data_IF_176467873163
#
_entry.id   IF_176467873163
#
_cell.length_a   1.000
_cell.length_b   1.000
_cell.length_c   1.000
_cell.angle_alpha   90.00
_cell.angle_beta   90.00
_cell.angle_gamma   90.00
#
_symmetry.space_group_name_H-M   'P 1'
#
loop_
_entity.id
_entity.type
_entity.pdbx_description
1 polymer ?
#
# COMPACT_ATOMS: atom_id res chain seq x y z
N UNK A 1 20.02 19.85 -6.65
CA UNK A 1 19.20 18.46 -7.15
C UNK A 1 20.00 17.20 -6.84
N UNK A 2 19.80 16.78 -5.06
CA UNK A 2 20.17 15.42 -5.15
C UNK A 2 19.27 14.41 -5.44
N UNK A 3 18.86 13.78 -6.25
CA UNK A 3 18.18 12.85 -6.75
C UNK A 3 18.42 11.50 -5.77
N UNK A 4 17.51 11.46 -4.59
CA UNK A 4 17.70 10.47 -3.71
C UNK A 4 17.58 8.78 -4.20
N UNK A 5 18.69 7.97 -4.34
CA UNK A 5 18.66 6.77 -4.73
C UNK A 5 16.61 6.05 -4.33
N UNK A 6 15.65 5.83 -5.24
CA UNK A 6 14.45 5.23 -4.96
C UNK A 6 13.95 3.94 -4.03
N UNK A 7 15.23 3.85 -3.75
CA UNK A 7 15.39 2.43 -2.80
C UNK A 7 15.22 3.13 -1.58
N UNK A 8 15.46 3.95 -0.91
CA UNK A 8 15.37 4.60 0.04
C UNK A 8 14.36 5.06 1.02
N UNK A 9 13.53 5.95 -0.45
CA UNK A 9 11.70 5.66 -0.33
C UNK A 9 11.28 5.47 0.21
N UNK A 10 10.76 4.50 -0.46
CA UNK A 10 9.71 3.22 0.62
C UNK A 10 10.16 2.42 1.92
N UNK A 11 11.09 2.32 1.86
CA UNK A 11 12.33 1.49 2.92
C UNK A 11 11.99 3.14 4.19
N UNK A 12 11.99 4.18 4.00
CA UNK A 12 11.61 5.03 5.39
C UNK A 12 10.43 5.30 5.28
N UNK A 13 9.13 5.10 4.42
CA UNK A 13 7.85 5.48 4.72
C UNK A 13 7.56 4.00 5.61
N UNK A 14 7.60 2.57 5.09
CA UNK A 14 7.74 1.32 6.05
C UNK A 14 8.44 1.73 7.61
N UNK A 15 9.25 2.31 7.67
CA UNK A 15 9.80 2.53 8.85
C UNK A 15 8.80 3.67 9.48
N UNK A 16 8.26 4.59 8.92
CA UNK A 16 7.47 5.52 9.89
C UNK A 16 6.48 5.03 10.28
N UNK A 17 5.91 4.12 9.20
CA UNK A 17 4.88 3.38 9.65
C UNK A 17 4.93 2.43 10.46
N UNK A 18 5.86 1.93 10.71
CA UNK A 18 6.27 0.95 11.77
C UNK A 18 6.53 1.51 13.12
N UNK A 19 7.08 2.48 13.19
CA UNK A 19 7.18 3.44 13.87
C UNK A 19 5.58 4.08 15.03
N UNK A 20 4.95 4.20 13.86
CA UNK A 20 3.77 4.60 14.01
C UNK A 20 2.99 3.68 14.95
N UNK A 21 2.94 2.33 14.58
CA UNK A 21 2.18 1.33 15.00
C UNK A 21 2.91 0.79 16.46
N UNK A 22 3.94 0.66 16.26
CA UNK A 22 4.77 0.61 17.83
C UNK A 22 4.39 1.61 19.24
N UNK A 23 3.79 2.83 18.35
CA UNK A 23 2.78 3.72 19.56
C UNK A 23 1.42 3.66 19.86
N UNK A 24 1.16 2.56 19.34
CA UNK A 24 -0.37 2.20 19.23
C UNK A 24 -1.45 2.17 18.31
N UNK A 25 -0.51 2.79 17.40
CA UNK A 25 -1.50 3.39 15.89
C UNK A 25 -1.70 1.96 14.96
N UNK A 26 -3.09 2.02 15.02
CA UNK A 26 -3.69 0.90 14.09
C UNK A 26 -3.51 1.65 12.89
N UNK A 27 -2.82 0.56 11.71
CA UNK A 27 -2.60 0.66 10.70
C UNK A 27 -3.26 -0.17 9.68
N UNK A 28 -4.38 0.14 8.72
CA UNK A 28 -5.00 -0.87 7.97
C UNK A 28 -4.20 -0.31 6.51
N UNK A 29 -4.52 -1.62 5.58
CA UNK A 29 -3.81 -1.32 4.16
C UNK A 29 -5.32 -2.07 3.28
N UNK A 30 -5.30 -1.44 2.36
CA UNK A 30 -6.36 -1.76 1.44
C UNK A 30 -5.74 -1.97 0.27
N UNK A 31 -5.62 -3.10 -0.63
CA UNK A 31 -5.11 -3.28 -1.78
C UNK A 31 -6.07 -4.07 -2.47
N UNK A 32 -6.43 -3.95 -3.98
CA UNK A 32 -6.97 -5.19 -4.98
C UNK A 32 -5.98 -6.60 -4.64
N UNK A 33 -7.05 -7.59 -4.61
CA UNK A 33 -6.75 -8.74 -4.86
C UNK A 33 -6.02 -9.01 -5.78
N UNK A 34 -6.33 -8.52 -7.07
CA UNK A 34 -5.53 -8.43 -8.37
C UNK A 34 -5.31 -7.43 -9.17
N UNK A 35 -4.69 -7.10 -9.65
CA UNK A 35 -4.27 -6.23 -10.62
C UNK A 35 -4.18 -6.93 -12.49
N UNK A 36 -4.47 -5.92 -12.50
CA UNK A 36 -4.66 -5.70 -14.55
C UNK A 36 -3.09 -6.22 -15.00
N UNK A 37 -2.40 -5.54 -14.19
CA UNK A 37 -0.95 -5.75 -14.53
C UNK A 37 -0.16 -7.37 -13.63
N UNK A 38 0.02 -7.95 -13.90
CA UNK A 38 1.20 -9.09 -13.00
C UNK A 38 2.11 -8.54 -12.58
N UNK A 39 2.94 -7.96 -12.81
CA UNK A 39 4.01 -7.28 -12.67
C UNK A 39 3.57 -6.75 -11.05
N UNK A 40 2.75 -5.54 -11.12
CA UNK A 40 1.94 -4.85 -10.10
C UNK A 40 1.88 -6.39 -8.92
N UNK A 41 1.03 -7.67 -9.49
CA UNK A 41 0.91 -8.67 -8.22
C UNK A 41 2.39 -9.00 -7.58
N UNK A 42 2.91 -9.28 -8.47
CA UNK A 42 4.69 -10.13 -7.78
C UNK A 42 4.77 -8.83 -7.14
N UNK A 43 5.13 -7.54 -7.27
CA UNK A 43 5.49 -6.27 -6.61
C UNK A 43 5.02 -6.23 -5.42
N UNK A 44 3.70 -6.26 -5.37
CA UNK A 44 3.04 -6.37 -3.93
C UNK A 44 3.34 -7.49 -3.01
N UNK A 45 3.54 -8.59 -3.50
CA UNK A 45 3.97 -9.85 -2.98
C UNK A 45 5.45 -9.83 -2.56
N UNK A 46 5.92 -9.01 -3.13
CA UNK A 46 7.49 -8.91 -2.74
C UNK A 46 7.25 -7.93 -1.68
N UNK A 47 6.83 -7.14 -1.89
CA UNK A 47 6.41 -6.18 -0.33
C UNK A 47 5.72 -6.53 1.19
N UNK A 48 5.03 -7.40 1.09
CA UNK A 48 3.85 -8.36 1.84
C UNK A 48 4.64 -8.21 3.16
N UNK A 49 5.48 -9.66 2.88
CA UNK A 49 6.30 -9.53 4.31
C UNK A 49 7.30 -8.29 5.25
N UNK A 50 7.15 -7.54 4.54
CA UNK A 50 7.90 -5.95 5.05
C UNK A 50 6.29 -5.41 5.60
N UNK A 51 5.10 -5.49 5.50
CA UNK A 51 3.86 -4.95 6.07
C UNK A 51 3.86 -5.69 7.12
N UNK A 52 3.56 -6.94 6.83
CA UNK A 52 3.22 -7.63 7.84
C UNK A 52 4.61 -7.66 9.33
N UNK A 53 5.59 -7.53 8.95
CA UNK A 53 6.80 -7.41 9.99
C UNK A 53 6.42 -6.15 10.46
N UNK A 54 5.97 -5.12 10.01
CA UNK A 54 6.05 -3.56 10.96
C UNK A 54 4.48 -3.61 11.24
N UNK A 55 3.96 -4.78 11.99
CA UNK A 55 2.45 -4.63 12.39
C UNK A 55 1.00 -3.81 11.61
N UNK A 56 1.58 -3.66 10.17
CA UNK A 56 0.35 -3.26 9.52
C UNK A 56 -0.98 -4.63 8.90
N UNK A 57 -1.59 -4.20 9.31
CA UNK A 57 -2.80 -4.95 8.73
C UNK A 57 -3.08 -4.79 7.46
N UNK A 58 -3.09 -6.10 6.50
CA UNK A 58 -3.25 -5.68 5.22
C UNK A 58 -4.51 -6.37 4.79
N UNK A 59 -5.38 -6.00 3.74
CA UNK A 59 -7.07 -6.19 3.20
C UNK A 59 -6.90 -6.62 1.79
N UNK A 60 -7.04 -7.13 1.13
CA UNK A 60 -7.45 -7.89 -0.36
C UNK A 60 -8.75 -7.35 -0.69
N UNK A 61 -9.09 -6.64 -1.28
CA UNK A 61 -10.35 -6.12 -2.06
C UNK A 61 -10.65 -7.23 -2.97
N UNK A 62 -11.77 -7.96 -2.52
CA UNK A 62 -12.01 -9.04 -3.60
C UNK A 62 -13.04 -8.61 -4.92
N UNK A 63 -14.33 -7.63 -4.60
CA UNK A 63 -15.05 -7.31 -5.80
C UNK A 63 -14.21 -7.06 -7.06
N UNK A 64 -14.02 -6.30 -7.44
CA UNK A 64 -13.15 -5.97 -8.45
C UNK A 64 -11.59 -5.20 -8.56
N UNK A 65 -11.30 -4.55 -9.43
CA UNK A 65 -9.56 -3.65 -9.23
C UNK A 65 -10.08 -2.30 -8.79
N UNK A 66 -9.64 -2.17 -7.38
CA UNK A 66 -9.44 -1.23 -6.95
C UNK A 66 -8.55 -0.47 -7.17
N UNK A 67 -8.81 0.83 -7.60
CA UNK A 67 -7.86 1.83 -8.22
C UNK A 67 -8.04 3.52 -6.99
N UNK A 68 -8.71 3.35 -6.28
CA UNK A 68 -8.63 4.41 -5.00
C UNK A 68 -7.30 4.62 -4.61
N UNK A 69 -6.77 6.07 -4.80
CA UNK A 69 -5.45 5.92 -3.56
C UNK A 69 -6.00 6.58 -2.50
N UNK A 70 -6.07 6.70 -1.56
CA UNK A 70 -6.64 7.36 -0.20
C UNK A 70 -5.48 6.66 1.19
N UNK A 71 -6.16 7.97 1.73
CA UNK A 71 -5.17 8.23 2.84
C UNK A 71 -5.95 8.54 4.01
N UNK A 72 -6.49 8.11 5.18
CA UNK A 72 -6.92 9.18 6.36
C UNK A 72 -6.25 8.99 7.15
N UNK A 73 -5.91 10.24 8.14
CA UNK A 73 -4.84 10.07 9.34
C UNK A 73 -6.12 10.61 10.63
N UNK A 74 -6.09 10.14 11.36
CA UNK A 74 -6.65 10.34 13.30
C UNK A 74 -8.37 11.03 12.71
N UNK A 75 -8.88 10.42 11.74
CA UNK A 75 -9.98 11.35 11.70
C UNK A 75 -10.20 13.52 11.40
N UNK A 76 -8.73 13.47 11.01
CA UNK A 76 -8.12 15.07 10.66
C UNK A 76 -7.39 15.13 9.66
N UNK A 77 -7.30 14.27 8.58
CA UNK A 77 -6.51 14.70 7.70
C UNK A 77 -7.14 13.41 6.69
N UNK A 78 -7.01 13.88 5.24
CA UNK A 78 -7.30 12.13 3.91
C UNK A 78 -6.77 13.11 3.35
N UNK A 79 -6.28 12.10 2.51
CA UNK A 79 -5.69 12.53 0.48
C UNK A 79 -6.35 11.81 0.07
N UNK A 80 -6.64 12.46 -1.45
CA UNK A 80 -7.41 11.67 -2.25
C UNK A 80 -6.61 11.91 -3.49
N UNK A 81 -6.25 11.39 -4.91
CA UNK A 81 -5.43 11.22 -5.17
C UNK A 81 -5.22 10.49 -6.41
N UNK A 82 -4.08 10.80 -7.62
CA UNK A 82 -3.80 9.50 -8.39
C UNK A 82 -2.40 8.79 -7.66
N UNK A 83 -1.51 9.53 -7.09
CA UNK A 83 -0.62 8.79 -6.35
C UNK A 83 -0.84 7.68 -5.62
N UNK A 84 -0.08 6.84 -6.70
CA UNK A 84 0.03 5.02 -5.94
C UNK A 84 1.34 5.39 -4.81
N UNK A 85 0.66 4.54 -3.74
CA UNK A 85 2.01 4.18 -3.00
C UNK A 85 3.16 3.49 -3.18
N UNK A 86 3.68 3.87 -4.06
CA UNK A 86 4.86 3.30 -5.04
C UNK A 86 5.56 4.34 -5.19
N UNK A 87 7.17 3.85 -5.78
CA UNK A 87 8.27 4.63 -5.62
C UNK A 87 8.32 5.06 -7.16
N UNK A 88 7.37 4.93 -8.10
CA UNK A 88 6.90 5.70 -9.41
C UNK A 88 6.08 6.88 -9.03
N UNK A 89 5.26 6.35 -8.86
CA UNK A 89 4.35 7.39 -8.72
C UNK A 89 4.99 8.46 -7.79
N UNK A 90 5.75 8.47 -6.50
CA UNK A 90 6.41 9.19 -5.87
C UNK A 90 7.22 10.29 -6.12
N UNK A 91 8.44 9.61 -7.82
CA UNK A 91 9.36 10.24 -7.75
C UNK A 91 9.53 10.05 -9.40
N UNK A 92 8.77 9.38 -10.25
CA UNK A 92 8.57 9.85 -11.53
C UNK A 92 7.43 10.22 -12.26
N UNK A 93 6.09 9.84 -11.96
CA UNK A 93 5.42 10.40 -12.67
C UNK A 93 4.61 11.51 -12.14
N UNK A 94 4.29 12.62 -12.78
CA UNK A 94 3.32 13.65 -12.56
C UNK A 94 1.77 13.29 -11.90
N UNK A 95 1.90 13.61 -10.35
CA UNK A 95 0.80 13.29 -9.86
C UNK A 95 0.17 14.28 -9.23
N UNK A 96 -1.43 14.04 -9.18
CA UNK A 96 -2.43 15.26 -8.40
C UNK A 96 -3.07 13.98 -7.06
N UNK A 97 -2.66 15.47 -6.26
CA UNK A 97 -3.85 14.83 -4.69
C UNK A 97 -4.59 16.05 -4.05
N UNK A 98 -5.78 15.43 -3.88
CA UNK A 98 -6.45 16.53 -3.50
C UNK A 98 -5.99 16.41 -1.35
N UNK A 99 -5.93 17.00 -0.61
CA UNK A 99 -5.35 16.98 0.65
C UNK A 99 -6.74 17.82 0.96
N UNK A 100 -7.35 17.12 2.32
CA UNK A 100 -8.71 18.09 3.20
C UNK A 100 -8.11 17.88 4.68
N UNK A 101 -9.11 18.61 5.20
CA UNK A 101 -8.92 18.53 6.95
C UNK A 101 -10.76 18.96 7.09
N UNK A 102 -11.77 19.09 5.88
CA UNK A 102 -12.80 19.16 6.18
C UNK A 102 -13.31 17.81 6.71
N UNK A 103 -14.46 17.80 7.82
CA UNK A 103 -14.38 16.92 8.92
C UNK A 103 -15.62 16.03 8.28
N UNK A 104 -16.46 16.19 7.12
CA UNK A 104 -17.54 15.81 6.70
C UNK A 104 -17.03 15.02 5.18
N UNK A 105 -16.09 15.98 4.81
CA UNK A 105 -15.45 14.78 3.69
C UNK A 105 -14.46 13.86 4.13
N UNK A 106 -14.05 13.85 5.10
CA UNK A 106 -13.37 12.95 6.22
C UNK A 106 -13.87 11.43 6.62
N UNK A 107 -15.47 12.15 7.35
CA UNK A 107 -16.14 11.40 6.91
C UNK A 107 -16.79 10.31 6.56
N UNK A 108 -17.15 10.99 5.02
CA UNK A 108 -17.48 10.28 3.90
C UNK A 108 -16.56 9.31 3.43
N UNK A 109 -15.00 9.63 3.03
CA UNK A 109 -14.13 8.56 2.94
C UNK A 109 -13.80 7.30 3.50
N UNK A 110 -14.14 7.80 5.04
CA UNK A 110 -14.21 7.06 6.21
C UNK A 110 -15.15 6.07 5.59
N UNK A 111 -16.31 6.27 5.86
CA UNK A 111 -17.67 5.59 4.96
C UNK A 111 -17.61 4.09 4.10
N UNK A 112 -16.58 4.85 3.44
CA UNK A 112 -16.12 4.44 2.13
C UNK A 112 -15.17 3.25 2.47
N UNK A 113 -14.23 3.98 2.96
CA UNK A 113 -13.19 2.80 3.04
C UNK A 113 -13.57 1.41 4.45
N UNK A 114 -14.32 2.12 4.79
CA UNK A 114 -14.94 0.49 6.09
C UNK A 114 -15.75 -0.22 4.60
N UNK A 115 -16.45 0.40 4.02
CA UNK A 115 -17.48 -0.32 3.00
C UNK A 115 -16.69 -1.58 2.41
N UNK A 116 -15.57 -0.78 2.02
CA UNK A 116 -14.76 -1.38 0.87
C UNK A 116 -14.00 -2.58 2.08
N UNK A 117 -13.52 -2.48 3.32
CA UNK A 117 -13.14 -3.16 3.91
C UNK A 117 -14.10 -4.53 4.55
N UNK A 118 -15.26 -4.56 4.33
CA UNK A 118 -16.29 -5.71 4.81
C UNK A 118 -16.21 -6.94 3.58
N UNK A 119 -16.20 -5.85 2.14
CA UNK A 119 -15.51 -6.61 1.01
C UNK A 119 -13.97 -6.70 0.54
N UNK A 120 -13.72 -7.10 2.04
CA UNK A 120 -12.12 -8.07 1.74
C UNK A 120 -11.76 -8.74 2.90
N UNK A 121 -10.63 -8.84 2.46
CA UNK A 121 -10.22 -10.41 2.70
C UNK A 121 -8.76 -9.67 3.38
N UNK A 122 -9.32 -9.96 5.25
CA UNK A 122 -7.46 -9.70 5.70
C UNK A 122 -6.24 -10.89 5.37
N UNK A 123 -5.29 -10.38 5.30
CA UNK A 123 -4.31 -11.07 4.41
C UNK A 123 -3.23 -11.09 5.67
N UNK A 124 -2.96 -12.69 6.35
CA UNK A 124 -2.51 -12.69 7.41
C UNK A 124 -0.62 -13.58 7.06
N UNK A 125 -0.40 -13.80 8.32
CA UNK A 125 0.88 -14.10 8.03
C UNK A 125 0.61 -15.88 7.69
N UNK A 126 -0.45 -16.25 8.03
CA UNK A 126 -0.78 -17.20 7.74
C UNK A 126 -1.49 -17.73 6.46
N UNK A 127 -1.64 -17.19 5.59
CA UNK A 127 -2.43 -16.60 4.41
C UNK A 127 -0.71 -16.11 3.49
N UNK A 128 0.42 -15.36 3.84
CA UNK A 128 1.71 -15.53 3.55
C UNK A 128 2.02 -16.80 3.52
N UNK A 129 1.87 -17.99 4.58
CA UNK A 129 2.51 -19.31 4.29
C UNK A 129 2.14 -19.98 3.25
N UNK A 130 1.20 -20.10 2.98
CA UNK A 130 0.13 -20.48 1.92
C UNK A 130 0.23 -20.53 0.66
N UNK A 131 0.80 -19.48 0.29
CA UNK A 131 1.47 -18.46 -1.10
C UNK A 131 1.86 -19.85 -1.54
N UNK A 132 1.91 -20.01 -2.93
CA UNK A 132 3.35 -21.09 -3.63
C UNK A 132 4.59 -20.33 -3.16
N UNK A 133 5.64 -21.51 -2.92
CA UNK A 133 7.02 -20.68 -2.82
C UNK A 133 7.48 -19.89 -4.67
N UNK A 134 6.95 -20.67 -5.86
CA UNK A 134 7.54 -19.98 -6.98
C UNK A 134 6.51 -18.57 -7.31
N UNK A 135 5.66 -18.05 -6.65
CA UNK A 135 4.83 -16.99 -6.60
C UNK A 135 6.30 -15.86 -5.87
N UNK A 136 6.62 -16.34 -4.75
CA UNK A 136 7.82 -15.59 -3.89
C UNK A 136 8.54 -15.78 -4.96
N UNK A 137 9.25 -16.56 -5.14
CA UNK A 137 10.41 -16.27 -5.82
C UNK A 137 10.24 -15.42 -7.28
N UNK A 138 9.09 -15.49 -8.05
CA UNK A 138 8.42 -14.12 -8.99
C UNK A 138 8.57 -13.34 -8.50
N UNK A 139 7.43 -12.69 -7.59
CA UNK A 139 8.14 -11.48 -7.00
C UNK A 139 8.89 -10.97 -6.23
N UNK A 140 10.02 -11.77 -6.15
CA UNK A 140 11.44 -11.10 -5.36
C UNK A 140 12.06 -10.74 -6.53
N UNK A 141 12.18 -11.40 -7.98
CA UNK A 141 12.98 -11.46 -8.74
C UNK A 141 12.32 -10.27 -9.93
N UNK A 142 10.95 -10.06 -9.63
CA UNK A 142 10.71 -8.46 -10.06
C UNK A 142 10.53 -7.72 -9.27
N UNK A 143 11.23 -7.51 -8.01
CA UNK A 143 11.62 -6.40 -7.63
C UNK A 143 12.90 -6.09 -7.33
N UNK A 144 13.58 -7.71 -7.74
CA UNK A 144 15.31 -6.81 -8.02
C UNK A 144 15.71 -6.24 -9.26
N UNK A 145 14.08 -6.71 -10.35
CA UNK A 145 14.31 -6.02 -11.42
C UNK A 145 14.14 -4.66 -11.88
N UNK A 146 13.09 -4.60 -10.97
CA UNK A 146 12.48 -3.20 -11.14
C UNK A 146 13.88 -2.03 -9.98
N UNK A 147 14.54 -2.70 -9.13
CA UNK A 147 16.07 -1.95 -8.59
C UNK A 147 16.99 -1.92 -9.72
N UNK A 148 17.10 -2.72 -10.65
CA UNK A 148 17.92 -2.45 -12.03
C UNK A 148 17.74 -1.74 -12.74
N UNK A 149 16.63 -1.54 -13.54
CA UNK A 149 16.02 -0.78 -14.37
C UNK A 149 14.98 1.00 -13.62
N UNK A 150 15.28 1.25 -12.68
CA UNK A 150 14.70 2.54 -11.74
C UNK A 150 15.66 3.09 -10.66
#
# INVERSE_FOLDING_TARGET
QHALPCHRGAGRFVRLLKRAHARGVDIKVLVPERSDVLLADWLRLSYTPRFLKAGMRLFHYQETVLHSKTAIIDDRWATVGSTNFDVISFFHNREANLITTDADAIVDLKRQFFADLDCSAEFTWESWRKVPLWKKIAGYGARALKAFFG
#
